data_IF_840803490428
#
_entry.id   IF_840803490428
#
_cell.length_a   1.000
_cell.length_b   1.000
_cell.length_c   1.000
_cell.angle_alpha   90.00
_cell.angle_beta   90.00
_cell.angle_gamma   90.00
#
_symmetry.space_group_name_H-M   'P 1'
#
loop_
_entity.id
_entity.type
_entity.pdbx_description
1 polymer ?
#
# COMPACT_ATOMS: atom_id res chain seq x y z
N UNK A 1 -57.71 15.86 -0.08
CA UNK A 1 -59.02 15.41 0.60
C UNK A 1 -59.14 14.19 0.04
N UNK A 2 -58.91 13.14 1.24
CA UNK A 2 -59.50 12.36 1.40
C UNK A 2 -58.91 11.46 2.22
N UNK A 3 -58.95 11.13 3.61
CA UNK A 3 -59.10 10.32 4.67
C UNK A 3 -59.42 9.12 4.70
N UNK A 4 -58.14 8.04 5.01
CA UNK A 4 -58.83 6.47 5.28
C UNK A 4 -58.02 6.20 6.66
N UNK A 5 -59.48 5.44 7.35
CA UNK A 5 -59.22 5.22 8.37
C UNK A 5 -58.56 4.00 9.60
N UNK A 6 -58.06 4.56 10.40
CA UNK A 6 -57.45 3.39 11.70
C UNK A 6 -58.43 2.15 11.54
N UNK A 7 -58.60 1.15 11.83
CA UNK A 7 -58.69 -0.03 12.44
C UNK A 7 -57.80 -0.08 13.55
N UNK A 8 -58.63 -0.16 14.79
CA UNK A 8 -58.25 -0.54 16.02
C UNK A 8 -58.38 -2.44 16.14
N UNK A 9 -58.02 -3.11 16.41
CA UNK A 9 -57.65 -4.91 17.39
C UNK A 9 -56.76 -4.67 18.40
N UNK A 10 -57.38 -5.29 19.55
CA UNK A 10 -58.31 -5.82 20.08
C UNK A 10 -57.63 -6.83 21.28
N UNK A 11 -56.66 -6.60 22.28
CA UNK A 11 -56.81 -7.13 23.38
C UNK A 11 -55.80 -8.31 23.76
N UNK A 12 -54.57 -8.15 24.34
CA UNK A 12 -53.95 -8.86 25.06
C UNK A 12 -54.35 -8.92 26.66
N UNK A 13 -54.51 -10.31 27.21
CA UNK A 13 -55.16 -10.50 28.15
C UNK A 13 -53.68 -10.87 29.18
N UNK A 14 -53.21 -10.27 30.17
CA UNK A 14 -51.97 -10.46 31.30
C UNK A 14 -52.64 -11.91 32.21
N UNK A 15 -51.75 -13.09 32.22
CA UNK A 15 -51.94 -13.67 33.14
C UNK A 15 -50.72 -13.15 34.31
N UNK A 16 -50.34 -12.98 35.25
CA UNK A 16 -49.33 -13.20 36.09
C UNK A 16 -49.91 -14.08 36.83
N UNK A 17 -49.21 -15.17 37.19
CA UNK A 17 -49.46 -16.02 38.49
C UNK A 17 -47.94 -16.65 38.94
N UNK A 18 -47.46 -15.64 40.17
CA UNK A 18 -46.25 -16.05 40.92
C UNK A 18 -46.62 -16.83 42.26
N UNK A 19 -46.86 -18.01 42.10
CA UNK A 19 -46.83 -18.80 43.54
C UNK A 19 -45.95 -18.35 44.43
N UNK A 20 -46.09 -17.99 45.63
CA UNK A 20 -45.06 -17.41 46.67
C UNK A 20 -44.84 -18.81 47.55
N UNK A 21 -43.72 -19.39 46.99
CA UNK A 21 -42.88 -20.33 48.01
C UNK A 21 -42.42 -19.79 49.05
N UNK A 22 -43.04 -20.45 50.13
CA UNK A 22 -42.52 -20.26 51.59
C UNK A 22 -41.16 -20.41 51.96
N UNK A 23 -40.31 -19.82 52.88
CA UNK A 23 -39.48 -20.20 53.52
C UNK A 23 -39.48 -21.18 54.71
N UNK A 24 -40.26 -22.36 54.43
CA UNK A 24 -40.53 -23.38 55.82
C UNK A 24 -40.05 -25.01 55.17
N UNK A 25 -39.85 -24.97 53.36
CA UNK A 25 -40.02 -26.28 53.24
C UNK A 25 -38.20 -26.48 52.83
N UNK A 26 -37.58 -26.04 53.42
CA UNK A 26 -35.73 -26.42 53.00
C UNK A 26 -35.55 -26.74 54.27
N UNK A 27 -35.94 -27.92 55.11
CA UNK A 27 -34.94 -28.36 55.74
C UNK A 27 -35.68 -29.55 56.37
N UNK A 28 -35.23 -30.89 55.48
CA UNK A 28 -35.81 -32.37 55.78
C UNK A 28 -34.95 -32.91 54.52
N UNK A 29 -33.91 -33.26 54.56
CA UNK A 29 -33.48 -34.60 53.12
C UNK A 29 -32.09 -34.42 52.84
N UNK A 30 -31.22 -34.66 53.99
CA UNK A 30 -29.81 -34.90 53.92
C UNK A 30 -29.92 -36.37 53.06
N UNK A 31 -29.93 -36.76 51.55
CA UNK A 31 -29.76 -38.07 51.28
C UNK A 31 -28.12 -37.33 50.30
N UNK A 32 -27.29 -38.65 50.61
CA UNK A 32 -26.04 -38.50 49.79
C UNK A 32 -26.35 -38.27 48.69
N UNK A 33 -25.58 -37.59 47.90
CA UNK A 33 -25.40 -37.23 46.64
C UNK A 33 -23.87 -37.60 46.39
N UNK A 34 -23.75 -38.64 45.22
CA UNK A 34 -22.28 -38.77 44.90
C UNK A 34 -21.48 -37.90 44.59
N UNK A 35 -20.24 -37.60 44.73
CA UNK A 35 -19.81 -36.94 44.26
C UNK A 35 -19.11 -37.12 42.91
N UNK A 36 -20.11 -36.35 41.77
CA UNK A 36 -19.80 -36.32 40.87
C UNK A 36 -18.51 -35.11 40.76
N UNK A 37 -17.36 -35.80 40.56
CA UNK A 37 -16.10 -34.45 39.77
C UNK A 37 -16.61 -34.25 38.31
N UNK A 38 -17.13 -33.39 38.68
CA UNK A 38 -17.43 -32.46 37.60
C UNK A 38 -15.43 -32.32 37.15
N UNK A 39 -15.21 -32.62 35.94
CA UNK A 39 -13.79 -32.46 35.27
C UNK A 39 -14.18 -30.96 34.99
N UNK A 40 -13.72 -29.54 35.64
CA UNK A 40 -13.80 -28.35 34.69
C UNK A 40 -13.17 -28.62 33.86
N UNK A 41 -13.72 -28.85 32.95
CA UNK A 41 -13.27 -28.92 31.42
C UNK A 41 -12.42 -27.25 31.39
N UNK A 42 -11.14 -27.50 31.02
CA UNK A 42 -10.43 -26.34 30.64
C UNK A 42 -11.25 -25.66 29.81
N UNK A 43 -11.83 -24.38 30.08
CA UNK A 43 -12.92 -23.12 29.26
C UNK A 43 -11.19 -23.27 28.06
N UNK A 44 -11.21 -23.72 27.14
CA UNK A 44 -10.84 -23.33 25.42
C UNK A 44 -10.26 -21.61 25.72
N UNK A 45 -9.45 -20.98 25.87
CA UNK A 45 -8.81 -19.81 26.06
C UNK A 45 -9.72 -19.06 24.27
N UNK A 46 -10.07 -17.90 25.20
CA UNK A 46 -10.21 -17.18 23.79
C UNK A 46 -9.26 -17.23 22.48
N UNK A 47 -9.57 -17.31 21.67
CA UNK A 47 -8.97 -17.44 20.34
C UNK A 47 -7.92 -15.93 20.42
N UNK A 48 -6.39 -16.20 20.26
CA UNK A 48 -5.47 -14.70 20.13
C UNK A 48 -5.87 -13.63 19.90
N UNK A 49 -5.95 -12.94 19.61
CA UNK A 49 -5.76 -11.69 19.01
C UNK A 49 -4.59 -11.23 18.45
N UNK A 50 -5.37 -11.15 16.70
CA UNK A 50 -4.70 -11.38 15.76
C UNK A 50 -3.94 -10.11 15.43
N UNK A 51 -4.39 -8.83 16.08
CA UNK A 51 -4.13 -7.87 15.65
C UNK A 51 -4.14 -7.08 14.65
N UNK A 52 -4.15 -5.90 14.30
CA UNK A 52 -4.72 -5.18 12.82
C UNK A 52 -4.19 -5.65 11.49
N UNK A 53 -4.70 -5.91 10.50
CA UNK A 53 -4.38 -6.80 9.64
C UNK A 53 -4.41 -5.78 8.27
N UNK A 54 -3.79 -6.38 7.30
CA UNK A 54 -4.17 -5.41 5.75
C UNK A 54 -4.05 -6.87 4.69
N UNK A 55 -4.72 -6.80 3.60
CA UNK A 55 -4.92 -7.63 2.19
C UNK A 55 -3.41 -7.79 2.02
N UNK A 56 -3.07 -9.17 1.72
CA UNK A 56 -1.50 -9.46 0.96
C UNK A 56 -1.22 -8.60 -0.36
N UNK A 57 -2.33 -8.64 -1.06
CA UNK A 57 -2.30 -8.21 -2.62
C UNK A 57 -3.57 -7.04 -2.71
N UNK A 58 -3.85 -6.50 -3.91
CA UNK A 58 -4.91 -6.10 -4.66
C UNK A 58 -4.59 -6.11 -6.18
N UNK A 59 -5.78 -6.82 -7.00
CA UNK A 59 -5.78 -6.89 -8.16
C UNK A 59 -6.88 -6.20 -9.11
N UNK A 60 -6.64 -5.47 -9.84
CA UNK A 60 -7.18 -4.39 -10.73
C UNK A 60 -7.15 -5.36 -12.56
N UNK A 61 -8.18 -5.03 -13.15
CA UNK A 61 -7.62 -4.85 -14.66
C UNK A 61 -7.71 -3.32 -15.07
N UNK A 62 -6.71 -3.22 -16.29
CA UNK A 62 -6.55 -2.28 -17.33
C UNK A 62 -6.14 -2.38 -18.43
N UNK A 63 -7.60 -2.42 -18.97
CA UNK A 63 -7.90 -3.27 -20.47
C UNK A 63 -7.59 -4.39 -20.40
N UNK A 64 -6.69 -5.04 -21.17
CA UNK A 64 -5.75 -6.20 -21.61
C UNK A 64 -5.25 -6.75 -20.39
N UNK A 65 -4.91 -5.73 -19.34
CA UNK A 65 -3.33 -5.56 -18.38
C UNK A 65 -4.29 -6.55 -16.93
N UNK A 66 -3.79 -7.16 -16.45
CA UNK A 66 -3.81 -7.11 -14.66
C UNK A 66 -2.79 -6.56 -14.33
N UNK A 67 -3.10 -5.87 -13.01
CA UNK A 67 -2.09 -4.70 -12.51
C UNK A 67 -2.31 -5.43 -11.26
N UNK A 68 -1.28 -5.68 -10.35
CA UNK A 68 -1.35 -6.44 -8.99
C UNK A 68 -0.50 -5.83 -8.18
N UNK A 69 -1.31 -4.82 -6.93
CA UNK A 69 -0.16 -4.15 -6.02
C UNK A 69 0.05 -5.19 -4.74
N UNK A 70 1.36 -5.16 -4.50
CA UNK A 70 1.65 -6.38 -3.13
C UNK A 70 1.79 -5.67 -2.27
N UNK A 71 1.67 -6.60 -0.78
CA UNK A 71 2.29 -6.20 0.47
C UNK A 71 3.29 -6.81 0.52
N UNK A 72 4.64 -6.50 0.46
CA UNK A 72 5.99 -7.07 0.72
C UNK A 72 6.70 -6.79 1.84
N UNK A 73 5.88 -5.89 2.78
CA UNK A 73 5.90 -5.36 3.80
C UNK A 73 5.67 -4.12 4.32
N UNK A 74 5.66 -3.51 5.69
CA UNK A 74 5.41 -2.63 6.45
C UNK A 74 6.19 -2.51 7.45
N UNK A 75 6.47 -0.81 7.78
CA UNK A 75 7.10 -0.09 8.89
C UNK A 75 6.39 0.74 9.46
N UNK A 76 6.41 1.04 10.87
CA UNK A 76 5.92 1.93 11.51
C UNK A 76 7.25 3.09 11.84
N UNK A 77 7.42 4.05 11.41
CA UNK A 77 8.31 5.73 11.87
C UNK A 77 7.52 6.04 12.82
N UNK A 78 8.70 6.40 13.76
CA UNK A 78 8.46 7.64 14.93
C UNK A 78 8.79 8.76 14.23
N UNK A 79 8.02 9.73 14.75
CA UNK A 79 8.19 11.53 14.41
C UNK A 79 8.46 11.58 13.25
N UNK A 80 6.94 11.25 12.56
CA UNK A 80 6.79 11.99 10.64
C UNK A 80 7.93 13.86 10.58
N UNK A 81 7.58 14.01 11.23
CA UNK A 81 8.37 15.37 10.67
C UNK A 81 10.18 15.60 10.88
N UNK A 82 10.40 14.50 11.18
CA UNK A 82 11.91 14.64 10.35
C UNK A 82 12.21 13.80 9.52
N UNK A 83 11.13 13.51 8.32
CA UNK A 83 11.04 13.15 7.58
C UNK A 83 10.47 14.08 6.36
N UNK A 84 8.95 14.09 6.71
CA UNK A 84 8.19 15.04 5.70
C UNK A 84 7.86 16.70 6.54
N UNK A 85 7.94 17.57 5.73
CA UNK A 85 7.84 19.01 6.31
C UNK A 85 8.61 19.57 6.57
N UNK A 86 9.73 19.02 6.15
CA UNK A 86 11.07 19.52 7.55
C UNK A 86 11.60 21.40 6.98
N UNK A 87 10.70 22.22 6.13
CA UNK A 87 10.91 23.49 6.22
C UNK A 87 9.19 24.05 6.95
N UNK A 88 9.21 23.33 7.37
CA UNK A 88 8.22 23.99 8.02
C UNK A 88 7.64 24.04 9.51
N UNK A 89 7.09 24.85 10.19
CA UNK A 89 7.29 24.39 11.88
C UNK A 89 6.56 23.79 12.56
N UNK A 90 6.64 22.89 13.60
CA UNK A 90 6.18 22.01 14.14
C UNK A 90 4.52 22.04 14.34
N UNK A 91 4.23 23.03 14.60
CA UNK A 91 2.83 23.88 14.79
C UNK A 91 2.25 23.57 13.28
N UNK A 92 2.74 24.18 12.45
CA UNK A 92 1.97 24.14 11.06
C UNK A 92 2.22 22.45 10.51
N UNK A 93 3.01 21.72 10.70
CA UNK A 93 3.07 20.04 10.44
C UNK A 93 1.66 19.57 11.22
N UNK A 94 1.61 20.05 12.56
CA UNK A 94 0.51 19.47 13.59
C UNK A 94 -0.49 19.70 13.35
N UNK A 95 -0.82 21.30 13.07
CA UNK A 95 -2.52 21.05 12.13
C UNK A 95 -2.80 20.71 10.89
N UNK A 96 -1.23 20.41 10.32
CA UNK A 96 -1.79 19.74 9.06
C UNK A 96 -2.90 18.26 9.21
N UNK A 97 -2.07 18.04 9.88
CA UNK A 97 -1.65 16.35 10.51
C UNK A 97 -3.11 16.38 10.81
N UNK A 98 -3.61 17.06 12.11
CA UNK A 98 -4.98 17.40 12.66
C UNK A 98 -6.48 17.27 11.95
N UNK A 99 -6.10 18.38 10.60
CA UNK A 99 -7.06 18.39 9.65
C UNK A 99 -7.19 16.92 8.61
N UNK A 100 -6.17 15.86 8.91
CA UNK A 100 -6.15 15.15 8.05
C UNK A 100 -6.67 13.80 8.97
N UNK A 101 -7.16 13.76 10.22
CA UNK A 101 -6.90 12.74 11.14
C UNK A 101 -5.71 11.75 11.19
N UNK A 102 -4.54 12.39 11.02
CA UNK A 102 -3.19 11.39 11.40
C UNK A 102 -2.34 12.13 12.41
N UNK A 103 -1.90 10.81 13.04
CA UNK A 103 -0.98 11.70 14.24
C UNK A 103 0.47 12.33 13.58
N UNK A 104 1.30 12.74 14.62
CA UNK A 104 2.18 13.01 14.37
C UNK A 104 3.79 12.30 15.36
N UNK A 105 3.07 11.49 15.83
CA UNK A 105 3.75 10.58 16.60
C UNK A 105 4.47 9.98 15.47
N UNK A 106 3.48 9.10 14.75
CA UNK A 106 4.12 7.82 13.82
C UNK A 106 3.63 7.54 12.40
N UNK A 107 4.11 7.72 11.24
CA UNK A 107 3.70 7.31 10.23
C UNK A 107 4.48 5.68 9.90
N UNK A 108 2.78 5.59 9.24
CA UNK A 108 3.04 3.50 8.63
C UNK A 108 3.36 3.97 7.41
N UNK A 109 4.56 2.74 7.14
CA UNK A 109 5.28 2.62 5.66
C UNK A 109 4.60 1.53 4.91
N UNK A 110 4.06 1.46 3.89
CA UNK A 110 3.61 0.40 3.42
C UNK A 110 4.85 0.37 1.90
N UNK A 111 5.62 -1.31 1.72
CA UNK A 111 6.06 -1.18 0.79
C UNK A 111 5.31 -2.16 -0.09
N UNK A 112 5.30 -1.67 -1.09
CA UNK A 112 3.96 -1.86 -2.22
C UNK A 112 4.27 -2.03 -3.94
N UNK A 113 5.63 -3.42 -4.05
CA UNK A 113 5.64 -3.43 -5.32
C UNK A 113 5.01 -3.80 -5.80
N UNK A 114 4.69 -3.23 -7.33
CA UNK A 114 3.79 -4.05 -8.38
C UNK A 114 3.84 -4.86 -9.65
N UNK A 115 3.11 -5.76 -9.64
CA UNK A 115 2.86 -6.96 -10.81
C UNK A 115 2.39 -6.18 -11.79
N UNK A 116 2.75 -6.28 -13.41
CA UNK A 116 1.74 -6.00 -14.58
C UNK A 116 1.77 -7.25 -15.11
N UNK A 117 0.36 -7.97 -15.37
CA UNK A 117 0.38 -9.41 -15.82
C UNK A 117 0.03 -8.38 -17.79
N UNK A 118 0.75 -8.18 -18.38
CA UNK A 118 0.34 -8.07 -19.92
C UNK A 118 -0.12 -9.18 -20.93
N UNK A 119 -0.79 -10.48 -20.32
CA UNK A 119 -0.45 -11.38 -21.09
C UNK A 119 0.01 -12.01 -21.87
N UNK A 120 1.42 -11.48 -21.97
CA UNK A 120 2.71 -12.12 -22.64
C UNK A 120 3.59 -12.02 -21.75
N UNK A 121 3.72 -11.10 -20.91
CA UNK A 121 5.08 -11.26 -19.57
C UNK A 121 4.47 -10.41 -18.15
N UNK A 122 5.29 -11.17 -17.43
CA UNK A 122 4.73 -10.71 -16.72
C UNK A 122 6.04 -9.88 -16.02
N UNK A 123 5.72 -8.06 -15.36
CA UNK A 123 6.68 -7.31 -15.06
C UNK A 123 6.06 -6.91 -13.85
N UNK A 124 7.57 -6.81 -12.64
CA UNK A 124 7.39 -7.13 -11.37
C UNK A 124 7.65 -5.50 -11.57
N UNK A 125 7.44 -3.64 -10.63
CA UNK A 125 8.05 -3.25 -10.64
C UNK A 125 8.67 -3.04 -9.28
N UNK A 126 9.74 -3.07 -8.58
CA UNK A 126 10.43 -2.66 -7.81
C UNK A 126 10.33 -3.85 -6.75
N UNK A 127 11.21 -4.25 -5.73
CA UNK A 127 10.96 -5.48 -5.01
C UNK A 127 11.14 -5.46 -3.69
N UNK A 128 11.13 -4.47 -3.09
CA UNK A 128 10.30 -4.39 -1.42
C UNK A 128 12.12 -4.62 -1.14
N UNK A 129 12.02 -4.68 0.65
CA UNK A 129 13.05 -4.85 1.41
C UNK A 129 14.02 -5.87 1.53
N UNK A 130 13.86 -6.95 1.22
CA UNK A 130 14.38 -8.27 1.26
C UNK A 130 13.38 -9.36 0.18
N UNK A 131 14.43 -10.46 -0.25
CA UNK A 131 13.86 -11.50 -1.24
C UNK A 131 12.76 -12.60 -0.17
N UNK A 132 12.88 -12.57 0.71
CA UNK A 132 11.75 -13.02 1.64
C UNK A 132 10.63 -12.15 1.52
N UNK A 133 9.98 -11.17 1.80
CA UNK A 133 9.22 -10.17 1.59
C UNK A 133 8.71 -10.19 0.98
N UNK A 134 9.36 -9.96 -0.63
CA UNK A 134 8.58 -10.21 -2.09
C UNK A 134 8.43 -11.10 -2.35
N UNK A 135 9.05 -12.25 -2.22
CA UNK A 135 8.73 -14.13 -2.98
C UNK A 135 7.73 -13.94 -1.86
N UNK A 136 7.21 -14.12 -0.77
CA UNK A 136 6.22 -14.23 0.05
C UNK A 136 4.47 -13.37 -0.26
N UNK A 137 4.88 -12.00 -0.56
CA UNK A 137 4.27 -11.48 -1.95
C UNK A 137 3.62 -12.03 -2.85
N UNK A 138 4.30 -12.19 -3.79
CA UNK A 138 4.11 -12.65 -5.01
C UNK A 138 3.47 -14.28 -4.60
N UNK A 139 3.98 -15.00 -3.77
CA UNK A 139 2.60 -16.27 -3.49
C UNK A 139 1.37 -16.12 -2.71
N UNK A 140 1.68 -14.92 -1.99
CA UNK A 140 -0.08 -14.62 -1.76
C UNK A 140 -0.69 -14.01 -2.95
N UNK A 141 -0.40 -13.58 -3.81
CA UNK A 141 -0.90 -13.10 -5.00
C UNK A 141 -1.14 -14.02 -6.30
N UNK A 142 -0.87 -15.64 -6.09
CA UNK A 142 -0.66 -16.51 -6.82
C UNK A 142 0.67 -16.52 -8.30
N UNK A 143 1.30 -15.81 -7.71
CA UNK A 143 2.80 -15.94 -9.19
C UNK A 143 4.06 -16.25 -7.82
N UNK A 144 5.26 -17.29 -8.53
CA UNK A 144 6.56 -17.65 -8.00
C UNK A 144 7.44 -16.23 -8.63
N UNK A 145 8.45 -16.10 -7.91
CA UNK A 145 9.87 -14.92 -8.69
C UNK A 145 10.26 -15.39 -9.72
N UNK A 146 10.04 -16.89 -10.12
CA UNK A 146 10.92 -17.67 -11.45
C UNK A 146 10.17 -17.42 -12.62
N UNK A 147 8.38 -16.79 -12.76
CA UNK A 147 7.53 -16.34 -13.83
C UNK A 147 7.96 -14.87 -13.77
N UNK A 148 8.60 -14.26 -13.32
CA UNK A 148 8.87 -13.04 -13.51
C UNK A 148 9.82 -13.06 -14.53
N UNK A 149 9.60 -12.03 -15.68
CA UNK A 149 10.01 -12.11 -17.20
C UNK A 149 10.91 -10.76 -17.10
N UNK A 150 9.84 -9.88 -16.25
CA UNK A 150 10.95 -8.30 -16.42
C UNK A 150 10.93 -8.03 -15.11
N UNK A 151 12.03 -7.19 -14.28
CA UNK A 151 12.20 -6.54 -12.64
C UNK A 151 12.52 -5.28 -13.73
N UNK A 152 11.57 -4.33 -13.28
CA UNK A 152 11.84 -2.48 -13.41
C UNK A 152 12.17 -2.03 -12.09
N UNK A 153 13.47 -1.33 -12.50
CA UNK A 153 13.77 -0.81 -11.01
C UNK A 153 13.34 0.78 -11.41
N UNK A 154 12.21 1.43 -10.44
CA UNK A 154 12.13 2.44 -10.69
C UNK A 154 13.14 3.79 -10.21
N UNK A 155 13.57 3.33 -8.94
CA UNK A 155 15.04 4.10 -8.43
C UNK A 155 15.48 2.94 -7.13
N UNK A 156 16.97 3.27 -7.01
CA UNK A 156 17.82 2.95 -6.25
C UNK A 156 17.66 2.97 -4.63
N UNK A 157 16.86 3.55 -3.99
CA UNK A 157 16.76 2.97 -2.52
C UNK A 157 16.29 1.26 -1.96
N UNK A 158 16.98 1.17 -0.82
CA UNK A 158 16.62 0.05 -0.61
C UNK A 158 15.82 -0.77 -0.39
N UNK A 159 14.40 -0.10 -0.17
CA UNK A 159 13.23 -0.42 0.04
C UNK A 159 12.87 -0.83 -1.83
N UNK A 160 13.82 -0.50 -2.63
CA UNK A 160 13.04 -0.57 -3.93
C UNK A 160 13.96 -1.71 -4.71
N UNK A 161 15.47 -1.90 -4.37
CA UNK A 161 16.34 -2.94 -4.67
C UNK A 161 16.57 -4.37 -4.03
N UNK A 162 15.50 -3.67 -2.79
CA UNK A 162 16.43 -4.75 -1.23
C UNK A 162 15.87 -6.11 -1.48
N UNK A 163 15.02 -6.64 -2.51
CA UNK A 163 14.48 -7.58 -2.58
C UNK A 163 15.35 -8.48 -4.23
N UNK A 164 16.12 -7.88 -4.84
CA UNK A 164 16.84 -8.32 -5.50
C UNK A 164 17.86 -9.80 -5.49
N UNK A 165 18.26 -9.92 -4.43
CA UNK A 165 19.46 -11.17 -3.70
C UNK A 165 19.59 -10.70 -2.18
N UNK A 166 19.55 -11.86 -2.02
CA UNK A 166 20.15 -11.67 -0.46
C UNK A 166 21.77 -11.52 -0.21
N UNK A 167 22.06 -11.80 -1.29
CA UNK A 167 24.13 -11.73 -1.21
C UNK A 167 24.86 -12.63 -1.34
N UNK A 168 23.58 -13.91 -1.80
CA UNK A 168 24.83 -15.17 -2.28
C UNK A 168 23.58 -15.66 -3.08
N UNK A 169 22.85 -15.00 -3.83
CA UNK A 169 21.58 -16.07 -4.65
C UNK A 169 20.49 -14.66 -5.52
N UNK A 170 20.52 -14.79 -6.72
CA UNK A 170 19.52 -14.01 -7.43
C UNK A 170 18.10 -14.25 -7.02
N UNK A 171 17.20 -13.20 -6.73
CA UNK A 171 15.85 -13.64 -6.31
C UNK A 171 15.05 -14.26 -7.88
N UNK A 172 15.40 -13.11 -9.15
CA UNK A 172 14.55 -13.32 -10.34
C UNK A 172 15.61 -13.63 -10.93
N UNK A 173 16.31 -14.74 -11.42
CA UNK A 173 17.04 -16.14 -11.99
C UNK A 173 16.67 -15.99 -13.69
N UNK A 174 15.70 -15.80 -13.54
CA UNK A 174 14.74 -16.03 -15.01
C UNK A 174 14.63 -14.47 -15.55
N UNK A 175 14.69 -13.81 -14.88
CA UNK A 175 14.72 -12.05 -15.35
C UNK A 175 15.18 -11.70 -16.02
N UNK A 176 14.81 -10.54 -16.90
CA UNK A 176 16.07 -9.37 -17.46
C UNK A 176 15.54 -8.22 -16.77
N UNK A 177 16.24 -6.79 -16.39
CA UNK A 177 15.95 -6.07 -15.50
C UNK A 177 16.49 -4.47 -16.65
N UNK A 178 15.45 -3.80 -15.65
CA UNK A 178 15.40 -2.38 -16.80
C UNK A 178 15.17 -1.29 -15.68
N UNK A 179 15.50 -0.06 -15.87
CA UNK A 179 16.24 0.92 -15.06
C UNK A 179 16.10 2.01 -15.71
N UNK A 180 16.22 3.59 -15.32
CA UNK A 180 16.96 4.65 -15.98
C UNK A 180 17.88 4.97 -15.93
N UNK A 181 18.52 5.06 -17.12
CA UNK A 181 20.10 5.46 -17.49
C UNK A 181 20.93 6.54 -16.49
N UNK A 182 20.20 7.22 -16.06
CA UNK A 182 20.59 8.60 -15.38
C UNK A 182 20.68 8.11 -14.20
N UNK A 183 19.90 7.16 -13.53
CA UNK A 183 19.47 6.65 -12.08
C UNK A 183 21.03 5.55 -11.73
N UNK A 184 20.74 4.57 -12.94
CA UNK A 184 22.00 3.45 -12.96
C UNK A 184 23.20 4.36 -12.47
N UNK A 185 23.74 5.50 -13.78
CA UNK A 185 25.04 5.99 -13.42
C UNK A 185 25.31 6.77 -12.60
N UNK A 186 24.51 7.76 -11.65
CA UNK A 186 24.53 8.25 -10.61
C UNK A 186 24.79 7.51 -9.64
N UNK A 187 23.90 6.13 -9.22
CA UNK A 187 24.58 5.20 -8.08
C UNK A 187 25.71 4.59 -7.76
N UNK A 188 26.16 4.27 -9.18
CA UNK A 188 27.35 3.67 -9.75
C UNK A 188 28.51 4.65 -8.96
N UNK A 189 28.47 5.76 -9.65
CA UNK A 189 29.67 6.90 -9.41
C UNK A 189 29.29 7.08 -8.13
N UNK A 190 28.41 6.70 -7.39
CA UNK A 190 28.56 7.56 -5.86
C UNK A 190 28.81 6.33 -4.59
N UNK A 191 29.27 5.36 -5.14
CA UNK A 191 29.93 4.02 -4.14
C UNK A 191 28.59 3.63 -2.92
N UNK A 192 27.66 3.65 -3.60
CA UNK A 192 26.42 3.28 -2.67
C UNK A 192 26.47 1.37 -2.77
N UNK A 193 26.34 1.06 -1.50
CA UNK A 193 26.90 -0.32 -0.82
C UNK A 193 25.79 -0.71 -1.48
N UNK A 194 24.60 -0.54 -1.25
CA UNK A 194 23.42 -1.40 -1.61
C UNK A 194 23.27 -1.24 -3.60
N UNK A 195 23.80 -0.50 -4.55
CA UNK A 195 23.92 -0.90 -5.09
C UNK A 195 25.30 -1.86 -5.71
N UNK A 196 26.47 -1.50 -4.94
CA UNK A 196 27.33 -2.09 -5.61
C UNK A 196 27.12 -3.57 -5.53
N UNK A 197 26.25 -3.95 -4.29
CA UNK A 197 25.87 -5.54 -3.69
C UNK A 197 24.73 -6.17 -4.02
N UNK A 198 23.90 -5.34 -4.94
CA UNK A 198 22.64 -5.81 -5.23
C UNK A 198 22.53 -4.93 -6.85
N UNK A 199 22.59 -4.25 -7.26
CA UNK A 199 22.44 -3.87 -8.84
C UNK A 199 23.80 -3.97 -9.45
N UNK A 200 24.85 -3.40 -9.35
CA UNK A 200 26.06 -3.61 -9.92
C UNK A 200 26.06 -5.67 -10.82
N UNK A 201 26.29 -6.33 -10.16
CA UNK A 201 26.29 -7.50 -10.56
C UNK A 201 25.10 -8.15 -11.50
N UNK A 202 24.39 -7.60 -11.67
CA UNK A 202 23.08 -7.53 -12.76
C UNK A 202 22.83 -6.85 -13.70
N UNK A 203 23.87 -5.91 -14.38
CA UNK A 203 24.50 -5.24 -15.09
C UNK A 203 24.36 -5.40 -16.48
N UNK A 204 24.93 -6.41 -17.01
CA UNK A 204 25.13 -7.41 -18.02
C UNK A 204 23.70 -7.40 -18.38
N UNK A 205 22.41 -7.67 -17.40
CA UNK A 205 21.19 -8.49 -17.98
C UNK A 205 20.25 -7.44 -17.70
N UNK A 206 20.73 -6.04 -17.96
CA UNK A 206 19.71 -4.53 -17.70
C UNK A 206 19.66 -4.05 -18.86
N UNK A 207 18.72 -3.22 -19.48
CA UNK A 207 18.23 -2.19 -19.98
C UNK A 207 18.04 -1.13 -19.68
N UNK A 208 18.67 -0.05 -20.24
CA UNK A 208 18.88 1.08 -19.81
C UNK A 208 17.88 2.31 -20.76
N UNK A 209 16.82 2.81 -19.79
CA UNK A 209 15.49 3.86 -20.43
C UNK A 209 16.00 5.31 -20.35
N UNK A 210 15.82 6.07 -20.87
CA UNK A 210 15.76 7.46 -20.84
C UNK A 210 13.80 7.61 -20.75
N UNK A 211 13.77 8.63 -21.00
CA UNK A 211 12.33 9.54 -20.79
C UNK A 211 11.61 9.05 -21.66
N UNK A 212 10.52 8.71 -22.46
CA UNK A 212 9.89 7.67 -23.13
C UNK A 212 9.76 6.45 -23.71
N UNK A 213 11.10 6.07 -23.31
CA UNK A 213 11.45 4.60 -23.36
C UNK A 213 10.77 3.77 -23.04
N UNK A 214 10.26 2.58 -23.78
CA UNK A 214 9.39 1.21 -23.75
C UNK A 214 10.10 0.44 -22.70
N UNK A 215 9.35 -0.28 -21.88
CA UNK A 215 10.16 -1.86 -21.11
C UNK A 215 9.16 -2.88 -21.75
N UNK A 216 7.84 -2.54 -22.42
CA UNK A 216 7.10 -3.38 -23.20
C UNK A 216 5.73 -2.46 -23.49
N UNK A 217 5.14 -3.64 -24.43
CA UNK A 217 4.26 -2.90 -25.51
C UNK A 217 2.72 -2.36 -24.62
N UNK A 218 2.56 -1.21 -24.60
CA UNK A 218 2.09 -0.56 -23.28
C UNK A 218 2.54 0.11 -22.03
N UNK A 219 3.71 0.10 -21.84
CA UNK A 219 4.67 0.40 -20.74
C UNK A 219 5.70 1.01 -21.04
N UNK A 220 5.77 2.56 -20.73
CA UNK A 220 6.39 3.62 -21.01
C UNK A 220 7.19 4.44 -19.65
N UNK A 221 8.19 4.33 -19.71
CA UNK A 221 8.96 5.12 -18.49
C UNK A 221 9.01 6.39 -18.99
N UNK A 222 8.70 7.73 -17.77
CA UNK A 222 8.91 8.61 -17.60
C UNK A 222 9.68 9.33 -16.68
N UNK A 223 10.40 10.48 -17.14
CA UNK A 223 11.39 11.02 -15.81
C UNK A 223 10.29 11.36 -14.86
N UNK A 224 10.68 11.18 -13.82
CA UNK A 224 10.10 11.58 -12.34
C UNK A 224 11.66 12.40 -11.54
N UNK A 225 12.50 13.10 -11.77
CA UNK A 225 13.79 13.51 -10.89
C UNK A 225 13.31 14.05 -10.32
N UNK A 226 13.90 14.17 -8.68
CA UNK A 226 14.59 14.57 -7.60
C UNK A 226 14.29 14.22 -6.38
N UNK A 227 13.48 13.32 -6.43
CA UNK A 227 13.67 12.22 -5.09
C UNK A 227 14.69 11.42 -5.35
N UNK A 228 15.25 10.80 -6.23
CA UNK A 228 16.88 10.66 -6.83
C UNK A 228 16.85 11.01 -7.95
N UNK A 229 17.99 11.36 -8.56
CA UNK A 229 18.78 11.96 -9.91
C UNK A 229 18.07 11.66 -11.16
N UNK A 230 17.97 10.27 -11.16
CA UNK A 230 17.01 9.80 -12.32
C UNK A 230 15.90 8.80 -12.22
N UNK A 231 14.91 9.09 -11.01
CA UNK A 231 14.01 8.52 -10.06
C UNK A 231 12.80 8.32 -11.76
N UNK A 232 12.44 7.25 -12.38
CA UNK A 232 11.42 6.75 -12.86
C UNK A 232 10.14 6.54 -12.73
N UNK A 233 9.34 6.86 -13.30
CA UNK A 233 7.65 6.78 -13.40
C UNK A 233 7.55 6.19 -14.25
N UNK A 234 6.46 4.81 -14.46
CA UNK A 234 5.71 4.02 -15.33
C UNK A 234 4.55 4.56 -15.58
N UNK A 235 4.53 4.93 -16.76
CA UNK A 235 2.79 4.90 -17.40
C UNK A 235 2.54 3.72 -18.02
N UNK A 236 1.18 3.15 -17.22
CA UNK A 236 0.85 2.04 -18.24
C UNK A 236 -0.43 2.31 -19.22
N UNK A 237 -0.71 1.33 -20.54
CA UNK A 237 -1.69 1.88 -21.44
C UNK A 237 -2.17 0.86 -21.77
N UNK A 238 -3.60 0.35 -22.15
CA UNK A 238 -3.82 -0.86 -22.38
C UNK A 238 -5.38 -0.54 -23.21
N UNK A 239 -5.61 -1.16 -24.02
CA UNK A 239 -7.53 -1.01 -24.91
C UNK A 239 -8.00 0.70 -24.44
N UNK A 240 -6.82 2.07 -24.34
CA UNK A 240 -7.25 2.90 -24.09
C UNK A 240 -7.31 3.76 -22.53
N UNK A 241 -7.09 2.50 -22.08
CA UNK A 241 -7.39 2.73 -20.45
C UNK A 241 -5.85 3.12 -19.68
N UNK A 242 -5.79 4.14 -19.03
CA UNK A 242 -4.33 4.75 -18.46
C UNK A 242 -3.92 4.45 -17.02
N UNK A 243 -2.89 4.02 -16.65
CA UNK A 243 -2.41 4.41 -14.82
C UNK A 243 -1.19 4.88 -14.82
N UNK A 244 -0.84 5.30 -14.03
CA UNK A 244 0.54 5.60 -13.45
C UNK A 244 1.14 4.81 -12.92
N UNK A 245 2.12 3.66 -12.40
CA UNK A 245 3.14 3.82 -11.87
C UNK A 245 3.92 4.65 -11.21
N UNK A 246 3.77 5.17 -9.93
CA UNK A 246 4.05 6.51 -9.60
C UNK A 246 5.40 6.45 -8.44
N UNK A 247 5.85 5.53 -8.06
CA UNK A 247 6.80 5.01 -7.21
C UNK A 247 6.59 6.47 -5.95
N UNK A 248 8.16 6.98 -5.38
CA UNK A 248 8.14 7.82 -4.73
C UNK A 248 8.54 9.22 -5.10
N UNK A 249 8.42 9.39 -6.09
CA UNK A 249 8.57 11.08 -5.94
C UNK A 249 7.52 11.89 -5.28
N UNK A 250 6.32 11.46 -4.72
CA UNK A 250 5.54 12.01 -3.47
C UNK A 250 4.90 10.59 -2.42
N UNK A 251 5.78 10.93 -0.97
CA UNK A 251 5.46 9.21 -0.19
C UNK A 251 4.94 9.16 0.60
N UNK A 252 3.77 9.92 0.57
CA UNK A 252 2.67 10.22 1.95
C UNK A 252 1.04 11.23 0.81
N UNK A 253 0.05 10.69 1.29
CA UNK A 253 -1.06 10.47 0.63
C UNK A 253 -1.43 12.28 1.26
N UNK A 254 -0.69 12.75 2.18
CA UNK A 254 -1.24 13.98 3.13
C UNK A 254 0.06 15.02 2.85
N UNK A 255 1.04 14.90 3.82
CA UNK A 255 2.35 15.50 3.71
C UNK A 255 3.01 15.50 2.26
N UNK A 256 2.87 14.99 1.25
CA UNK A 256 3.71 14.82 -0.19
C UNK A 256 2.42 15.40 -1.21
N UNK A 257 1.45 15.15 -0.91
CA UNK A 257 0.05 15.44 -1.98
C UNK A 257 -0.55 16.80 -1.48
N UNK A 258 -1.32 16.66 -0.12
CA UNK A 258 -1.80 18.10 0.33
C UNK A 258 -0.80 19.23 0.16
N UNK A 259 0.55 18.81 0.28
CA UNK A 259 1.64 20.00 0.32
C UNK A 259 2.64 19.73 -0.13
N UNK A 260 2.51 19.75 -1.66
CA UNK A 260 3.99 19.30 -2.22
C UNK A 260 4.80 19.82 -2.81
N UNK A 261 4.86 20.88 -1.85
CA UNK A 261 6.09 21.71 -1.47
C UNK A 261 7.10 21.50 -0.65
N UNK A 262 6.68 20.43 0.52
CA UNK A 262 7.43 20.35 1.60
C UNK A 262 7.99 19.49 1.65
N UNK A 263 9.43 19.78 2.35
CA UNK A 263 10.50 18.82 2.03
C UNK A 263 10.67 17.75 2.82
N UNK A 264 11.05 16.82 1.90
CA UNK A 264 10.95 15.19 2.16
C UNK A 264 12.41 14.72 2.77
N UNK A 265 12.70 14.27 3.54
CA UNK A 265 13.96 13.71 4.01
C UNK A 265 14.97 12.93 2.48
N UNK A 266 14.08 12.15 2.24
CA UNK A 266 14.55 11.25 1.27
C UNK A 266 14.93 12.03 -0.26
N UNK A 267 14.69 13.11 -0.29
CA UNK A 267 14.84 13.88 -2.06
C UNK A 267 15.71 14.07 -1.74
N UNK A 268 16.68 13.95 -3.13
CA UNK A 268 17.81 14.26 -3.12
C UNK A 268 18.20 15.87 -3.55
N UNK A 269 17.00 16.42 -4.70
CA UNK A 269 17.03 17.59 -4.93
C UNK A 269 15.81 18.09 -4.30
N UNK A 270 15.40 18.70 -3.04
CA UNK A 270 14.25 19.01 -2.76
C UNK A 270 13.42 20.08 -4.13
N UNK A 271 13.94 21.04 -4.10
CA UNK A 271 13.62 21.67 -5.35
C UNK A 271 13.18 21.25 -6.33
N UNK A 272 13.62 19.97 -7.34
CA UNK A 272 13.64 19.71 -8.39
C UNK A 272 12.38 18.24 -7.82
N UNK A 273 12.00 18.00 -6.87
CA UNK A 273 11.32 16.83 -6.13
C UNK A 273 9.80 17.49 -5.91
N UNK A 274 10.09 18.74 -5.83
CA UNK A 274 8.94 19.79 -5.41
C UNK A 274 8.27 19.49 -6.73
N UNK A 275 8.60 20.37 -7.47
CA UNK A 275 8.51 20.62 -8.92
C UNK A 275 8.31 19.80 -9.99
N UNK A 276 8.72 18.61 -9.74
CA UNK A 276 8.05 16.88 -10.25
C UNK A 276 6.76 16.36 -9.53
N UNK A 277 6.52 16.58 -8.35
CA UNK A 277 5.16 16.49 -7.83
C UNK A 277 4.33 17.58 -8.17
N UNK A 278 4.70 18.55 -8.45
CA UNK A 278 3.27 19.36 -8.27
C UNK A 278 3.05 18.86 -10.20
N UNK A 279 3.78 18.89 -11.00
CA UNK A 279 3.56 19.18 -12.30
C UNK A 279 3.30 17.14 -13.10
N UNK A 280 3.61 16.67 -12.25
CA UNK A 280 3.22 15.20 -12.71
C UNK A 280 1.68 14.83 -11.96
N UNK A 281 1.39 15.30 -10.67
CA UNK A 281 0.05 15.03 -9.64
C UNK A 281 -0.84 16.25 -10.06
N UNK A 282 -1.03 17.49 -11.11
CA UNK A 282 -1.56 18.37 -11.82
C UNK A 282 -1.94 17.53 -13.26
N UNK A 283 -1.13 17.09 -13.86
CA UNK A 283 -1.29 15.93 -15.17
C UNK A 283 -2.68 14.95 -14.80
N UNK A 284 -2.10 14.69 -13.57
CA UNK A 284 -3.51 13.21 -13.27
C UNK A 284 -4.43 13.75 -12.57
N UNK A 285 -4.90 14.90 -12.19
CA UNK A 285 -5.62 15.49 -11.70
C UNK A 285 -6.44 16.10 -13.17
N UNK A 286 -5.71 17.17 -13.98
CA UNK A 286 -6.55 17.25 -14.95
C UNK A 286 -7.23 16.17 -16.00
N UNK A 287 -6.13 14.60 -16.15
CA UNK A 287 -6.55 14.06 -17.26
C UNK A 287 -7.39 12.83 -16.50
N UNK A 288 -7.80 12.91 -15.22
CA UNK A 288 -8.12 11.72 -14.43
C UNK A 288 -7.43 10.75 -14.97
N UNK A 289 -6.43 10.42 -14.69
CA UNK A 289 -5.51 9.66 -15.20
C UNK A 289 -5.42 8.76 -13.58
N UNK A 290 -5.74 7.37 -13.30
CA UNK A 290 -5.61 6.99 -11.73
C UNK A 290 -4.03 6.80 -11.90
N UNK A 291 -3.45 6.23 -10.92
CA UNK A 291 -2.17 6.03 -10.38
C UNK A 291 -2.00 4.70 -8.94
N UNK A 292 -0.98 3.83 -9.12
CA UNK A 292 -0.34 3.26 -7.80
C UNK A 292 0.93 3.89 -7.37
N UNK A 293 0.81 4.43 -6.11
CA UNK A 293 1.79 5.13 -4.95
C UNK A 293 2.22 4.08 -4.20
N UNK A 294 3.85 3.98 -3.92
CA UNK A 294 4.75 3.06 -3.29
C UNK A 294 3.91 3.23 -1.89
N UNK A 295 4.40 3.89 -1.11
CA UNK A 295 3.98 4.16 -0.24
C UNK A 295 2.83 5.09 0.54
N UNK A 296 1.62 4.59 -0.50
CA UNK A 296 0.27 4.99 0.23
C UNK A 296 -0.02 4.09 0.84
N UNK A 297 -1.52 4.50 1.53
CA UNK A 297 -2.82 3.96 2.05
C UNK A 297 -2.88 2.19 1.44
N UNK A 298 -2.58 1.58 1.54
CA UNK A 298 -2.70 -0.13 0.70
C UNK A 298 -3.64 0.06 0.50
N UNK A 299 -4.39 -0.59 -0.59
CA UNK A 299 -3.37 -0.38 -1.56
C UNK A 299 -2.55 0.01 -2.65
N UNK A 300 -2.58 1.31 -2.14
CA UNK A 300 -2.15 2.59 -3.16
C UNK A 300 -2.37 3.11 -3.85
N UNK A 301 -3.76 2.54 -4.49
CA UNK A 301 -4.29 2.74 -5.69
C UNK A 301 -5.72 3.31 -5.63
N UNK A 302 -5.43 4.90 -6.55
CA UNK A 302 -6.31 5.79 -6.63
C UNK A 302 -6.32 6.45 -7.77
N UNK A 303 -7.13 7.88 -7.74
CA UNK A 303 -7.13 9.24 -7.84
C UNK A 303 -6.56 10.01 -7.06
N UNK A 304 -6.35 11.44 -8.46
CA UNK A 304 -5.58 12.81 -7.37
C UNK A 304 -6.72 13.99 -8.04
N UNK A 305 -7.07 14.53 -7.11
CA UNK A 305 -7.63 15.96 -6.85
C UNK A 305 -7.18 16.79 -6.67
N UNK A 306 -7.07 18.35 -7.36
CA UNK A 306 -6.80 19.31 -6.80
C UNK A 306 -7.57 20.06 -5.86
N UNK A 307 -6.86 20.50 -4.41
CA UNK A 307 -7.51 20.70 -3.60
C UNK A 307 -6.60 22.13 -2.68
N UNK A 308 -7.44 23.29 -2.62
CA UNK A 308 -6.57 24.05 -2.42
C UNK A 308 -5.43 24.68 -3.59
N UNK A 309 -4.02 24.69 -2.45
CA UNK A 309 -2.87 24.73 -3.41
C UNK A 309 -2.13 23.62 -3.64
N UNK A 310 -2.89 22.22 -3.39
CA UNK A 310 -2.03 20.66 -3.07
C UNK A 310 -3.13 20.17 -3.78
N UNK A 311 -3.02 18.91 -3.12
CA UNK A 311 -3.66 17.73 -3.89
C UNK A 311 -4.48 16.57 -3.47
N UNK A 312 -5.72 16.12 -3.05
CA UNK A 312 -6.06 14.87 -2.26
C UNK A 312 -6.23 13.76 -3.20
N UNK A 313 -5.96 12.37 -1.98
CA UNK A 313 -5.65 11.05 -2.90
C UNK A 313 -7.34 10.84 -2.55
N UNK A 314 -7.68 10.54 -3.63
CA UNK A 314 -9.19 9.47 -3.67
C UNK A 314 -9.12 8.20 -4.18
N UNK A 315 -9.37 7.42 -3.24
CA UNK A 315 -8.90 6.14 -3.26
C UNK A 315 -9.86 5.34 -4.08
N UNK A 316 -9.00 4.50 -4.58
CA UNK A 316 -9.83 3.48 -5.90
C UNK A 316 -11.20 2.49 -4.92
N UNK A 317 -11.98 2.92 -5.29
CA UNK A 317 -13.58 2.08 -4.70
C UNK A 317 -13.97 0.99 -5.92
N UNK A 318 -14.60 -0.04 -5.34
CA UNK A 318 -15.25 -1.31 -5.95
C UNK A 318 -15.91 -0.72 -7.06
N UNK A 319 -16.54 0.21 -7.54
CA UNK A 319 -17.15 0.56 -8.81
C UNK A 319 -15.76 1.08 -10.21
N UNK A 320 -14.78 0.78 -9.30
CA UNK A 320 -13.74 1.00 -10.83
C UNK A 320 -13.38 -0.18 -11.11
N UNK A 321 -13.98 -1.52 -10.36
CA UNK A 321 -13.49 -3.13 -10.80
C UNK A 321 -14.44 -3.32 -12.28
N UNK A 322 -15.49 -2.50 -12.26
CA UNK A 322 -16.25 -2.92 -13.50
C UNK A 322 -15.97 -2.48 -14.30
#
# INVERSE_FOLDING_TARGET
MRFLKLHHIGGLKSMTNFSKMTRRAALSGAAALPLACFAAGTALAAAPMMGAGTAPFSRVKLGGFEVTTLLAGNRTVPEPQKIFGMNVSAEEFADASAMANISVDAAQFFFTPTVVNTGSELILFDTGLNPAGITSALEAAGYSADQVDTVVLTHMHGDHIGGLSDGTAETFANARYVTGTTEFDTMKDAGNEGFDGKVAPLAEKMTFLDDGGAVASGVTAMAAFGHTPGHMTYRLESEGKQLLLRADFANHYVWSLAYPDWEVRFDRDKAAAAATRRNILSMLAADKIPFVGYHMPFPGLGYVETRGDGFHFVPHSYQLLI
#
